data_IF_802512453774
#
_entry.id   IF_802512453774
#
_cell.length_a   1.000
_cell.length_b   1.000
_cell.length_c   1.000
_cell.angle_alpha   90.00
_cell.angle_beta   90.00
_cell.angle_gamma   90.00
#
_symmetry.space_group_name_H-M   'P 1'
#
loop_
_entity.id
_entity.type
_entity.pdbx_description
1 polymer ?
#
# COMPACT_ATOMS: atom_id res chain seq x y z
N UNK A 1 -56.24 69.59 -5.95
CA UNK A 1 -55.80 68.24 -6.06
C UNK A 1 -53.91 67.82 -6.01
N UNK A 2 -53.70 67.08 -5.73
CA UNK A 2 -52.42 67.07 -5.84
C UNK A 2 -51.96 65.68 -6.98
N UNK A 3 -51.14 65.42 -7.34
CA UNK A 3 -50.79 64.28 -8.55
C UNK A 3 -49.91 63.34 -7.62
N UNK A 4 -50.22 62.13 -7.79
CA UNK A 4 -49.90 61.01 -7.01
C UNK A 4 -48.85 60.58 -7.72
N UNK A 5 -47.32 60.19 -7.02
CA UNK A 5 -46.17 59.65 -6.84
C UNK A 5 -46.11 58.46 -7.49
N UNK A 6 -45.49 58.02 -8.44
CA UNK A 6 -45.47 56.63 -8.77
C UNK A 6 -43.70 56.07 -8.51
N UNK A 7 -43.78 55.15 -7.82
CA UNK A 7 -42.89 54.55 -7.05
C UNK A 7 -42.62 53.23 -7.93
N UNK A 8 -41.20 53.38 -8.59
CA UNK A 8 -40.27 52.28 -9.28
C UNK A 8 -39.36 51.56 -8.17
N UNK A 9 -40.05 50.09 -7.96
CA UNK A 9 -39.17 49.51 -7.48
C UNK A 9 -38.47 48.87 -8.21
N UNK A 10 -37.21 48.99 -7.49
CA UNK A 10 -36.35 48.37 -8.16
C UNK A 10 -36.08 46.56 -8.14
N UNK A 11 -36.16 45.66 -8.19
CA UNK A 11 -36.14 44.15 -8.59
C UNK A 11 -34.57 43.98 -8.77
N UNK A 12 -33.83 43.90 -7.79
CA UNK A 12 -32.47 43.66 -8.08
C UNK A 12 -32.00 42.20 -7.86
N UNK A 13 -31.05 41.81 -9.22
CA UNK A 13 -31.66 40.08 -9.06
C UNK A 13 -29.92 39.78 -8.71
N UNK A 14 -29.91 38.89 -7.42
CA UNK A 14 -29.01 38.90 -6.89
C UNK A 14 -28.55 37.59 -7.49
N UNK A 15 -27.40 37.78 -7.98
CA UNK A 15 -26.93 36.65 -8.80
C UNK A 15 -26.07 35.55 -7.93
N UNK A 16 -26.27 34.40 -7.78
CA UNK A 16 -25.52 33.58 -6.76
C UNK A 16 -25.01 32.57 -7.52
N UNK A 17 -23.05 33.14 -7.46
CA UNK A 17 -22.67 32.56 -7.97
C UNK A 17 -21.93 31.27 -7.26
N UNK A 18 -22.17 30.23 -8.03
CA UNK A 18 -22.10 29.17 -6.93
C UNK A 18 -20.94 28.50 -8.34
N UNK A 19 -20.19 28.40 -7.24
CA UNK A 19 -18.25 28.17 -7.59
C UNK A 19 -18.45 26.84 -6.82
N UNK A 20 -18.49 25.82 -7.72
CA UNK A 20 -18.09 24.28 -7.59
C UNK A 20 -16.93 24.18 -7.25
N UNK A 21 -16.82 24.49 -5.45
CA UNK A 21 -15.43 23.63 -5.76
C UNK A 21 -15.47 22.20 -5.72
N UNK A 22 -15.19 21.50 -6.89
CA UNK A 22 -13.98 19.98 -7.12
C UNK A 22 -13.58 20.04 -5.46
N UNK A 23 -13.97 18.76 -5.43
CA UNK A 23 -13.78 18.21 -4.22
C UNK A 23 -12.87 17.38 -4.96
N UNK A 24 -11.39 17.62 -5.17
CA UNK A 24 -10.22 16.99 -5.51
C UNK A 24 -10.44 15.97 -4.62
N UNK A 25 -10.34 14.60 -4.84
CA UNK A 25 -10.20 13.46 -4.32
C UNK A 25 -8.42 13.67 -3.60
N UNK A 26 -8.33 13.72 -2.34
CA UNK A 26 -7.39 13.89 -1.42
C UNK A 26 -6.49 12.24 -1.46
N UNK A 27 -5.70 11.57 -1.97
CA UNK A 27 -4.69 10.67 -1.77
C UNK A 27 -5.61 9.76 0.06
N UNK A 28 -4.68 8.73 -0.18
CA UNK A 28 -4.32 8.29 1.67
C UNK A 28 -3.86 9.51 2.24
N UNK A 29 -4.56 9.57 3.49
CA UNK A 29 -3.98 10.87 4.44
C UNK A 29 -2.97 9.72 5.71
N UNK A 30 -1.61 9.14 4.91
CA UNK A 30 -1.09 8.20 6.06
C UNK A 30 0.51 9.66 5.76
N UNK A 31 1.51 9.19 6.54
CA UNK A 31 2.69 10.62 6.74
C UNK A 31 3.68 8.86 6.55
N UNK A 32 3.53 7.89 6.15
CA UNK A 32 4.44 7.05 6.01
C UNK A 32 4.18 6.39 4.64
N UNK A 33 5.20 6.39 3.80
CA UNK A 33 5.09 6.11 1.90
C UNK A 33 6.31 4.70 1.53
N UNK A 34 5.90 3.98 1.89
CA UNK A 34 6.41 2.57 1.51
C UNK A 34 6.93 2.20 0.47
N UNK A 35 7.92 2.02 -0.70
CA UNK A 35 8.07 1.35 -1.70
C UNK A 35 9.08 0.21 -1.55
N UNK A 36 8.57 -1.17 -1.81
CA UNK A 36 9.60 -2.60 -2.01
C UNK A 36 10.92 -2.73 -3.25
N UNK A 37 11.72 -3.71 -2.82
CA UNK A 37 12.58 -4.03 -3.52
C UNK A 37 13.68 -2.87 -4.63
N UNK A 38 14.84 -2.68 -3.90
CA UNK A 38 16.25 -2.59 -4.59
C UNK A 38 16.43 -1.04 -4.14
N UNK A 39 15.52 -0.46 -2.54
CA UNK A 39 15.99 0.40 -1.98
C UNK A 39 17.00 1.07 -1.66
N UNK A 40 18.37 0.77 -1.75
CA UNK A 40 19.75 1.23 -1.80
C UNK A 40 20.73 0.31 -2.87
N UNK A 41 21.51 1.86 -3.25
CA UNK A 41 22.66 1.72 -3.89
C UNK A 41 23.78 1.08 -3.71
N UNK A 42 24.48 0.62 -4.53
CA UNK A 42 25.66 -0.46 -4.09
C UNK A 42 26.33 0.09 -3.47
N UNK A 43 26.73 1.62 -2.70
CA UNK A 43 27.17 2.71 -1.52
C UNK A 43 25.93 2.58 -0.22
N UNK A 44 25.08 1.83 0.23
CA UNK A 44 24.15 1.63 0.62
C UNK A 44 23.60 2.78 0.86
N UNK A 45 23.27 3.83 0.20
CA UNK A 45 22.02 5.48 -0.07
C UNK A 45 20.89 4.63 -0.29
N UNK A 46 19.81 5.06 0.31
CA UNK A 46 18.47 5.34 0.65
C UNK A 46 17.90 5.75 -1.25
N UNK A 47 17.75 5.16 -1.84
CA UNK A 47 17.59 5.98 -3.29
C UNK A 47 16.01 6.12 -3.31
N UNK A 48 14.65 5.70 -2.58
CA UNK A 48 13.55 6.24 -2.62
C UNK A 48 13.33 7.75 -2.06
N UNK A 49 14.08 8.04 -0.98
CA UNK A 49 14.01 9.37 -0.35
C UNK A 49 13.89 10.29 -1.45
N UNK A 50 14.59 10.13 -2.72
CA UNK A 50 13.93 11.59 -3.50
C UNK A 50 12.98 11.90 -4.09
N UNK A 51 11.99 10.57 -4.22
CA UNK A 51 10.39 10.72 -4.50
C UNK A 51 9.30 11.06 -3.01
N UNK A 52 10.02 11.32 -2.20
CA UNK A 52 9.42 11.42 -0.53
C UNK A 52 8.64 10.14 -0.11
N UNK A 53 9.37 8.77 -0.46
CA UNK A 53 9.40 8.01 0.32
C UNK A 53 10.01 7.68 1.85
N UNK A 54 9.57 7.16 2.96
CA UNK A 54 9.82 7.74 3.99
C UNK A 54 9.91 6.17 5.12
N UNK A 55 9.56 4.69 4.35
CA UNK A 55 9.60 3.75 4.80
C UNK A 55 10.66 3.30 3.64
N UNK A 56 11.43 2.38 4.37
CA UNK A 56 12.29 1.87 3.54
C UNK A 56 11.96 0.21 3.59
N UNK A 57 12.14 -0.01 2.71
CA UNK A 57 12.83 -1.60 2.36
C UNK A 57 13.70 -2.37 2.72
N UNK A 58 14.04 -3.25 4.14
CA UNK A 58 15.20 -2.73 4.90
C UNK A 58 15.76 -4.80 5.51
N UNK A 59 16.75 -5.10 4.77
CA UNK A 59 17.08 -6.71 4.92
C UNK A 59 17.98 -6.72 5.72
N UNK A 60 19.01 -5.63 6.64
CA UNK A 60 19.78 -6.07 7.48
C UNK A 60 19.81 -4.73 8.42
N UNK A 61 20.54 -5.05 9.20
CA UNK A 61 21.35 -3.76 10.55
C UNK A 61 21.80 -2.69 9.93
N UNK A 62 22.74 -2.57 9.07
CA UNK A 62 23.22 -1.70 8.54
C UNK A 62 22.35 -1.13 7.72
N UNK A 63 21.39 -1.55 7.25
CA UNK A 63 20.60 -0.87 6.11
C UNK A 63 19.84 0.18 7.32
N UNK A 64 19.18 -0.40 8.29
CA UNK A 64 18.10 0.05 9.11
C UNK A 64 19.05 1.35 9.76
N UNK A 65 20.47 1.07 10.36
CA UNK A 65 21.43 2.23 10.82
C UNK A 65 21.64 3.17 9.84
N UNK A 66 22.06 2.87 8.89
CA UNK A 66 22.09 3.93 7.33
C UNK A 66 21.04 5.09 7.36
N UNK A 67 19.72 4.90 7.53
CA UNK A 67 18.56 5.53 6.95
C UNK A 67 18.84 7.31 7.31
N UNK A 68 18.24 8.47 5.93
CA UNK A 68 18.73 9.31 6.52
C UNK A 68 16.99 9.43 7.95
N UNK A 69 17.65 10.92 8.49
CA UNK A 69 16.52 11.45 9.51
C UNK A 69 15.22 11.94 8.73
N UNK A 70 14.27 10.98 9.76
CA UNK A 70 12.87 10.49 9.48
C UNK A 70 12.44 9.34 8.33
N UNK A 71 13.33 8.78 7.73
CA UNK A 71 12.87 7.55 7.52
C UNK A 71 13.16 6.65 8.58
N UNK A 72 12.25 5.60 7.98
CA UNK A 72 11.79 4.59 8.99
C UNK A 72 12.31 3.08 8.42
N UNK A 73 12.07 2.16 8.84
CA UNK A 73 12.47 0.77 8.36
C UNK A 73 11.32 -0.55 8.70
N UNK A 74 11.19 -0.89 7.54
CA UNK A 74 10.26 -2.13 7.31
C UNK A 74 10.62 -3.17 7.37
N UNK A 75 11.33 -4.21 8.24
CA UNK A 75 12.39 -5.75 7.90
C UNK A 75 11.00 -6.77 7.37
N UNK A 76 12.38 -6.85 6.32
CA UNK A 76 11.62 -7.96 5.72
C UNK A 76 12.10 -9.56 6.26
N UNK A 77 10.93 -10.35 6.55
CA UNK A 77 11.22 -11.25 7.81
C UNK A 77 11.30 -12.97 6.58
N UNK A 78 10.25 -13.02 5.22
CA UNK A 78 9.72 -13.79 4.88
C UNK A 78 10.00 -15.18 5.00
N UNK A 79 9.29 -15.50 6.24
CA UNK A 79 9.14 -16.80 6.48
C UNK A 79 7.72 -16.84 7.63
N UNK A 80 7.07 -18.43 7.88
CA UNK A 80 6.29 -18.45 8.36
C UNK A 80 6.17 -19.80 9.09
N UNK A 81 6.99 -19.97 9.67
CA UNK A 81 7.36 -21.28 10.49
C UNK A 81 7.22 -21.05 12.56
N UNK A 82 6.45 -19.87 12.82
CA UNK A 82 6.58 -19.62 13.93
C UNK A 82 7.97 -18.79 14.33
N UNK A 83 7.81 -19.20 15.66
CA UNK A 83 9.20 -18.31 16.71
C UNK A 83 10.18 -19.62 16.73
N UNK A 84 10.96 -19.36 15.27
CA UNK A 84 11.99 -20.84 15.53
C UNK A 84 13.33 -19.99 15.76
N UNK A 85 14.36 -20.91 15.64
CA UNK A 85 15.77 -20.44 15.33
C UNK A 85 15.52 -19.74 14.32
N UNK A 86 15.28 -19.51 13.42
CA UNK A 86 15.85 -18.71 12.16
C UNK A 86 14.77 -17.75 12.06
N UNK A 87 13.39 -17.27 12.33
CA UNK A 87 12.77 -16.12 12.97
C UNK A 87 13.27 -15.20 13.91
N UNK A 88 13.92 -16.06 15.24
CA UNK A 88 14.93 -15.38 15.82
C UNK A 88 16.07 -14.52 15.96
N UNK A 89 16.67 -15.21 14.88
CA UNK A 89 18.05 -14.74 14.15
C UNK A 89 17.78 -13.67 13.17
N UNK A 90 16.46 -14.05 12.53
CA UNK A 90 16.61 -12.14 11.66
C UNK A 90 15.90 -11.61 12.58
N UNK A 91 14.77 -11.54 13.28
CA UNK A 91 13.79 -10.55 13.98
C UNK A 91 14.80 -9.90 14.97
N UNK A 92 15.60 -10.73 16.33
CA UNK A 92 16.54 -10.26 17.46
C UNK A 92 17.47 -8.93 16.88
N UNK A 93 18.42 -9.05 15.90
CA UNK A 93 19.13 -8.13 15.31
C UNK A 93 18.27 -6.63 15.68
N UNK A 94 17.19 -6.83 15.38
CA UNK A 94 16.31 -5.06 14.85
C UNK A 94 15.58 -4.61 15.83
N UNK A 95 15.90 -5.23 17.34
CA UNK A 95 14.78 -4.87 18.03
C UNK A 95 15.15 -3.99 18.97
N UNK A 96 14.80 -2.80 19.27
CA UNK A 96 15.00 -1.80 20.09
C UNK A 96 16.21 -0.77 19.12
N UNK A 97 15.59 -0.79 17.69
CA UNK A 97 16.61 0.07 17.11
C UNK A 97 15.58 1.34 16.77
N UNK A 98 15.97 2.52 17.07
CA UNK A 98 15.02 3.67 16.71
C UNK A 98 14.70 3.68 15.58
N UNK A 99 14.89 3.40 14.38
CA UNK A 99 14.40 3.58 13.13
C UNK A 99 13.77 2.55 12.64
N UNK A 100 12.88 1.76 13.32
CA UNK A 100 12.40 0.41 13.56
C UNK A 100 11.25 1.20 13.17
N UNK A 101 10.22 0.72 11.88
CA UNK A 101 8.67 0.70 12.40
C UNK A 101 8.03 -0.57 12.43
N UNK A 102 8.85 -1.93 12.10
CA UNK A 102 7.82 -2.82 11.92
C UNK A 102 8.72 -3.98 11.11
N UNK A 103 8.11 -5.25 11.11
CA UNK A 103 8.32 -6.21 10.45
C UNK A 103 7.60 -6.89 9.06
N UNK A 104 7.66 -6.48 8.46
CA UNK A 104 6.94 -7.64 7.01
C UNK A 104 7.37 -9.45 6.77
N UNK A 105 6.28 -9.43 7.50
CA UNK A 105 6.37 -11.17 7.97
C UNK A 105 6.17 -12.09 6.88
N UNK A 106 5.46 -11.76 5.85
CA UNK A 106 5.94 -12.55 5.53
C UNK A 106 4.86 -12.14 3.75
N UNK A 107 5.52 -11.96 1.95
CA UNK A 107 4.36 -11.81 1.27
C UNK A 107 3.44 -13.05 0.68
N UNK A 108 2.30 -12.69 0.22
CA UNK A 108 1.29 -13.75 0.05
C UNK A 108 1.21 -15.07 0.26
N UNK A 109 0.87 -15.14 1.74
CA UNK A 109 1.15 -16.13 2.80
C UNK A 109 0.15 -17.19 2.36
N UNK A 110 0.05 -18.65 2.15
CA UNK A 110 -1.02 -19.31 1.49
C UNK A 110 -1.13 -20.43 2.87
N UNK A 111 -2.70 -20.01 3.36
CA UNK A 111 -2.96 -20.72 4.14
C UNK A 111 -3.57 -22.11 4.13
N UNK A 112 -3.35 -22.30 2.50
CA UNK A 112 -4.33 -23.74 2.19
C UNK A 112 -3.13 -24.69 1.98
N UNK A 113 -1.89 -24.32 1.31
CA UNK A 113 -0.66 -25.04 0.96
C UNK A 113 -1.06 -25.60 -0.56
N UNK A 114 -2.09 -24.55 -1.01
CA UNK A 114 -1.75 -25.07 -2.68
C UNK A 114 -1.33 -24.69 -3.63
N UNK A 115 -0.42 -23.54 -3.40
CA UNK A 115 0.23 -22.74 -4.00
C UNK A 115 1.81 -22.64 -4.05
N UNK A 116 1.60 -22.29 -2.38
CA UNK A 116 3.19 -22.03 -1.52
C UNK A 116 2.94 -23.02 -0.37
N UNK A 117 4.16 -22.99 0.03
CA UNK A 117 4.31 -24.06 1.60
C UNK A 117 3.50 -23.37 2.57
N UNK A 118 2.77 -23.87 2.88
CA UNK A 118 1.51 -23.71 3.41
C UNK A 118 2.00 -22.50 4.96
N UNK A 119 1.35 -21.70 5.40
CA UNK A 119 1.39 -20.69 6.12
C UNK A 119 0.04 -20.89 6.71
N UNK A 120 0.42 -21.61 8.07
CA UNK A 120 -0.66 -21.48 9.33
C UNK A 120 -0.85 -20.25 10.00
N UNK A 121 -2.04 -19.50 10.44
CA UNK A 121 -2.30 -18.73 10.97
C UNK A 121 -1.75 -18.53 12.68
N UNK A 122 -1.49 -19.15 12.93
CA UNK A 122 -0.98 -19.77 13.97
C UNK A 122 0.54 -19.50 14.27
N UNK A 123 0.90 -20.01 13.27
CA UNK A 123 2.39 -19.41 12.80
C UNK A 123 2.94 -17.88 13.12
N UNK A 124 1.99 -17.55 12.12
CA UNK A 124 1.89 -15.22 12.20
C UNK A 124 1.28 -15.39 12.85
N UNK A 125 0.33 -15.70 14.05
CA UNK A 125 -0.21 -15.45 15.63
C UNK A 125 1.25 -15.75 16.33
N UNK A 126 1.88 -16.52 16.55
CA UNK A 126 3.11 -16.65 17.18
C UNK A 126 4.40 -15.81 17.26
N UNK A 127 4.99 -15.41 15.87
CA UNK A 127 5.14 -14.09 15.47
C UNK A 127 5.02 -12.98 15.64
N UNK A 128 3.74 -12.42 15.44
CA UNK A 128 3.51 -11.24 15.89
C UNK A 128 2.89 -11.42 17.60
N UNK A 129 3.28 -12.07 18.26
CA UNK A 129 2.74 -12.21 19.75
C UNK A 129 4.51 -11.74 20.02
N UNK A 130 5.70 -12.76 19.74
CA UNK A 130 6.51 -12.35 19.76
C UNK A 130 6.89 -11.40 19.63
N UNK A 131 6.92 -10.50 18.51
CA UNK A 131 7.03 -9.27 18.24
C UNK A 131 6.42 -8.11 18.99
N UNK A 132 5.37 -8.22 19.46
CA UNK A 132 4.69 -7.24 20.25
C UNK A 132 5.30 -7.37 21.61
N UNK A 133 5.70 -8.19 22.61
CA UNK A 133 6.62 -8.96 23.87
C UNK A 133 7.66 -8.52 23.50
N UNK A 134 8.48 -8.39 22.58
CA UNK A 134 9.90 -8.27 22.43
C UNK A 134 10.87 -7.32 21.98
N UNK A 135 9.66 -6.35 21.00
CA UNK A 135 9.73 -5.09 20.19
C UNK A 135 8.72 -4.15 20.30
N UNK A 136 8.30 -3.85 21.63
CA UNK A 136 7.46 -2.79 21.74
C UNK A 136 6.64 -1.44 21.27
N UNK A 137 5.96 -1.75 20.18
CA UNK A 137 5.53 -0.58 19.48
C UNK A 137 5.53 -0.70 17.95
N UNK A 138 6.87 -2.23 17.80
CA UNK A 138 6.82 -2.40 16.59
C UNK A 138 5.88 -2.94 15.49
N UNK A 139 5.45 -2.58 14.63
CA UNK A 139 4.08 -3.45 13.40
C UNK A 139 4.51 -4.82 13.04
N UNK A 140 3.66 -5.25 12.56
CA UNK A 140 3.38 -6.46 12.18
C UNK A 140 3.05 -6.50 10.85
N UNK A 141 3.21 -6.66 9.36
CA UNK A 141 2.57 -6.17 8.28
C UNK A 141 2.69 -7.89 7.70
N UNK A 142 1.76 -8.37 6.42
CA UNK A 142 1.38 -9.36 5.51
C UNK A 142 1.08 -8.48 4.18
N UNK A 143 1.19 -9.16 3.31
CA UNK A 143 0.20 -8.55 1.73
C UNK A 143 -0.62 -10.01 1.66
N UNK A 144 -1.90 -10.12 2.01
CA UNK A 144 -2.63 -11.28 1.54
C UNK A 144 -2.35 -11.70 -0.02
N UNK A 145 -3.16 -13.15 -0.34
CA UNK A 145 -2.71 -13.85 -1.45
C UNK A 145 -3.47 -12.89 -2.93
N UNK A 146 -2.65 -12.79 -3.89
CA UNK A 146 -3.14 -12.36 -4.94
C UNK A 146 -4.32 -13.14 -5.46
N UNK A 147 -5.97 -12.38 -6.02
CA UNK A 147 -7.19 -12.84 -6.24
C UNK A 147 -6.85 -12.69 -7.69
N UNK A 148 -6.13 -12.54 -8.50
CA UNK A 148 -6.13 -12.25 -9.72
C UNK A 148 -6.91 -11.09 -10.24
N UNK A 149 -7.81 -11.60 -11.57
CA UNK A 149 -9.17 -10.91 -12.12
C UNK A 149 -10.59 -11.13 -11.50
N UNK A 150 -10.01 -11.70 -10.01
CA UNK A 150 -11.35 -12.50 -9.38
C UNK A 150 -12.40 -11.12 -9.40
N UNK A 151 -13.77 -11.68 -9.96
CA UNK A 151 -14.94 -10.87 -10.20
C UNK A 151 -15.40 -11.10 -8.76
N UNK A 152 -15.55 -12.48 -7.94
CA UNK A 152 -15.61 -12.45 -6.31
C UNK A 152 -14.74 -12.87 -5.49
N UNK A 153 -13.56 -12.37 -5.50
CA UNK A 153 -12.39 -12.52 -4.15
C UNK A 153 -12.87 -12.73 -3.50
N UNK A 154 -12.02 -13.77 -2.65
CA UNK A 154 -12.55 -14.32 -0.86
C UNK A 154 -11.44 -14.42 -0.37
N UNK A 155 -11.61 -13.32 0.74
CA UNK A 155 -10.00 -13.82 1.45
C UNK A 155 -10.52 -15.00 2.98
N UNK A 156 -11.77 -15.25 3.07
CA UNK A 156 -12.35 -16.15 3.59
C UNK A 156 -11.26 -17.35 4.07
N UNK A 157 -10.97 -18.16 5.15
CA UNK A 157 -10.41 -18.77 5.82
C UNK A 157 -9.09 -18.36 5.48
N UNK A 158 -8.70 -17.04 5.40
CA UNK A 158 -6.96 -16.55 5.31
C UNK A 158 -6.84 -15.82 6.60
N UNK A 159 -5.92 -15.22 6.51
CA UNK A 159 -5.43 -14.35 7.86
C UNK A 159 -6.52 -12.91 7.98
N UNK A 160 -6.56 -12.76 9.43
CA UNK A 160 -7.24 -11.50 9.97
C UNK A 160 -6.75 -11.47 11.38
N UNK A 161 -6.89 -10.17 12.33
CA UNK A 161 -6.47 -9.56 13.43
C UNK A 161 -6.38 -10.56 14.20
N UNK A 162 -7.68 -11.00 14.41
CA UNK A 162 -8.29 -12.52 15.53
C UNK A 162 -7.57 -13.59 15.48
N UNK A 163 -7.28 -14.33 14.29
CA UNK A 163 -6.63 -15.69 13.65
C UNK A 163 -5.02 -15.41 14.04
N UNK A 164 -4.54 -14.15 13.01
CA UNK A 164 -2.85 -13.99 13.47
C UNK A 164 -2.50 -12.66 14.14
N UNK A 165 -2.59 -12.22 14.83
CA UNK A 165 -2.66 -11.05 15.60
C UNK A 165 -1.66 -10.39 14.98
N UNK A 166 -1.79 -9.77 13.41
CA UNK A 166 -0.81 -9.65 12.56
C UNK A 166 -1.74 -7.88 12.63
N UNK A 167 -0.92 -7.43 12.45
CA UNK A 167 -1.65 -5.46 12.56
C UNK A 167 -2.43 -4.79 11.52
N UNK A 168 -1.15 -5.15 10.38
CA UNK A 168 -1.43 -4.57 9.22
C UNK A 168 -1.53 -5.80 7.50
N UNK A 169 -2.65 -5.28 6.98
CA UNK A 169 -3.08 -6.06 5.91
C UNK A 169 -2.84 -5.43 4.41
N UNK A 170 -1.93 -5.39 3.68
CA UNK A 170 -1.72 -5.39 1.99
C UNK A 170 -2.71 -6.19 1.77
N UNK A 171 -3.04 -5.97 0.01
CA UNK A 171 -3.36 -6.68 -1.14
C UNK A 171 -3.29 -6.68 -1.98
N UNK A 172 -2.60 -7.11 -3.09
CA UNK A 172 -2.17 -7.12 -4.28
C UNK A 172 -3.49 -6.90 -5.59
N UNK A 173 -4.13 -5.82 -5.69
CA UNK A 173 -5.39 -5.29 -6.34
C UNK A 173 -4.62 -4.64 -7.32
N UNK A 174 -3.89 -5.14 -8.56
CA UNK A 174 -2.93 -4.57 -9.87
C UNK A 174 -4.01 -4.74 -10.53
N UNK A 175 -4.39 -3.44 -11.34
CA UNK A 175 -6.09 -3.63 -11.59
C UNK A 175 -5.69 -3.25 -13.36
N UNK A 176 -4.06 -3.03 -13.76
CA UNK A 176 -3.82 -3.00 -15.31
C UNK A 176 -3.11 -4.04 -15.25
N UNK A 177 -3.70 -4.78 -16.42
CA UNK A 177 -3.03 -5.99 -17.30
C UNK A 177 -3.41 -6.30 -18.71
N UNK A 178 -2.52 -7.08 -19.38
CA UNK A 178 -2.90 -6.94 -20.52
C UNK A 178 -4.18 -8.18 -21.16
N UNK A 179 -4.92 -8.93 -20.33
CA UNK A 179 -5.92 -9.36 -20.75
C UNK A 179 -7.20 -8.48 -20.30
N UNK A 180 -6.99 -6.99 -19.86
CA UNK A 180 -7.86 -6.17 -19.90
C UNK A 180 -7.70 -5.21 -21.18
N UNK A 181 -9.05 -4.31 -21.50
CA UNK A 181 -8.83 -3.63 -22.54
C UNK A 181 -8.57 -2.15 -22.12
N UNK A 182 -9.09 -1.93 -20.80
CA UNK A 182 -8.47 -1.18 -19.56
C UNK A 182 -8.24 -1.50 -18.64
N UNK A 183 -7.51 -0.60 -17.45
CA UNK A 183 -7.47 -1.08 -16.11
C UNK A 183 -8.77 -1.57 -15.30
N UNK A 184 -9.10 -1.89 -14.78
CA UNK A 184 -10.32 -2.91 -13.78
C UNK A 184 -9.78 -2.34 -13.02
N UNK A 185 -10.24 -0.78 -12.10
CA UNK A 185 -10.05 -0.11 -11.12
C UNK A 185 -11.17 -0.28 -9.94
N UNK A 186 -12.16 -0.80 -10.49
CA UNK A 186 -13.05 -1.51 -9.38
C UNK A 186 -12.51 -2.72 -8.63
N UNK A 187 -11.33 -3.42 -9.05
CA UNK A 187 -11.03 -4.33 -8.84
C UNK A 187 -10.45 -3.91 -6.83
N UNK A 188 -10.25 -3.11 -6.97
CA UNK A 188 -9.85 -2.43 -5.51
C UNK A 188 -10.45 -2.37 -4.61
N UNK A 189 -11.65 -1.93 -5.25
CA UNK A 189 -13.28 -1.97 -4.44
C UNK A 189 -13.57 -3.42 -4.21
N UNK A 190 -13.84 -4.20 -4.90
CA UNK A 190 -14.11 -5.47 -4.68
C UNK A 190 -12.83 -6.16 -3.75
N UNK A 191 -11.94 -6.30 -3.70
CA UNK A 191 -10.95 -7.07 -2.97
C UNK A 191 -11.05 -5.96 -1.20
N UNK A 192 -11.13 -4.65 -1.18
CA UNK A 192 -11.34 -3.55 0.20
C UNK A 192 -12.67 -5.06 0.78
N UNK A 193 -13.74 -4.80 0.06
CA UNK A 193 -14.75 -5.61 0.51
C UNK A 193 -14.54 -7.28 0.59
N UNK A 194 -13.61 -7.78 -0.08
CA UNK A 194 -13.50 -9.05 0.65
C UNK A 194 -12.96 -9.37 1.65
N UNK A 195 -11.66 -8.23 1.96
CA UNK A 195 -10.67 -8.10 3.10
C UNK A 195 -11.71 -8.15 4.35
N UNK A 196 -12.86 -6.82 4.35
CA UNK A 196 -14.19 -6.21 5.53
C UNK A 196 -14.22 -7.88 5.57
N UNK A 197 -15.00 -8.58 4.73
CA UNK A 197 -15.83 -9.46 4.70
C UNK A 197 -15.35 -10.88 5.50
N UNK A 198 -13.53 -10.98 5.63
CA UNK A 198 -13.04 -11.76 5.87
C UNK A 198 -12.61 -11.33 7.29
N UNK A 199 -12.71 -10.04 8.26
CA UNK A 199 -12.51 -10.11 9.27
C UNK A 199 -11.63 -8.75 9.37
N UNK A 200 -10.99 -8.10 8.15
CA UNK A 200 -10.09 -7.34 8.29
C UNK A 200 -10.74 -5.95 8.50
N UNK A 201 -10.78 -4.92 9.23
CA UNK A 201 -11.02 -3.42 9.15
C UNK A 201 -10.06 -2.50 8.49
N UNK A 202 -11.18 -1.76 7.97
CA UNK A 202 -10.24 -0.34 6.93
C UNK A 202 -8.95 0.06 7.85
N UNK A 203 -9.20 0.17 9.12
CA UNK A 203 -8.09 0.52 9.60
C UNK A 203 -6.91 -0.32 9.65
N UNK A 204 -6.94 -1.35 9.30
CA UNK A 204 -6.05 -2.73 9.04
C UNK A 204 -5.02 -2.34 8.16
N UNK A 205 -5.51 -2.04 7.02
CA UNK A 205 -5.89 -1.81 5.62
C UNK A 205 -4.78 -0.91 5.26
N UNK A 206 -3.76 -1.52 4.17
CA UNK A 206 -2.83 -0.94 3.52
C UNK A 206 -3.25 -0.73 2.48
N UNK A 207 -3.11 0.58 1.76
CA UNK A 207 -3.34 0.36 0.31
C UNK A 207 -1.78 0.07 -0.81
N UNK A 208 -2.11 -0.88 -1.51
CA UNK A 208 -0.93 -0.97 -2.44
C UNK A 208 -0.84 -0.74 -3.39
N UNK A 209 -0.28 -0.31 -4.27
CA UNK A 209 -0.28 0.56 -5.71
C UNK A 209 0.39 0.18 -6.98
N UNK A 210 -0.10 -0.60 -7.66
CA UNK A 210 0.80 -0.90 -8.90
C UNK A 210 1.77 0.27 -9.95
N UNK A 211 3.02 -0.49 -8.93
CA UNK A 211 3.97 0.81 -9.95
C UNK A 211 4.98 0.22 -10.31
N UNK A 212 4.24 -0.29 -11.83
CA UNK A 212 5.36 -1.60 -11.98
C UNK A 212 4.51 -2.64 -13.05
N UNK A 213 4.92 -2.46 -14.56
CA UNK A 213 4.35 -3.48 -15.73
C UNK A 213 5.92 -3.66 -16.58
N UNK A 214 5.18 -4.60 -17.38
CA UNK A 214 6.08 -5.44 -18.61
C UNK A 214 7.23 -6.16 -17.79
N UNK A 215 8.10 -6.34 -19.03
CA UNK A 215 9.08 -7.55 -18.83
C UNK A 215 8.51 -8.79 -18.75
N UNK A 216 8.78 -10.18 -18.06
CA UNK A 216 8.77 -11.42 -17.79
C UNK A 216 7.24 -11.72 -16.66
N UNK A 217 6.71 -10.40 -16.38
CA UNK A 217 6.25 -10.54 -15.09
C UNK A 217 4.80 -11.40 -15.42
N UNK A 218 4.72 -12.86 -15.17
CA UNK A 218 2.80 -13.87 -15.73
C UNK A 218 2.62 -13.81 -14.35
N UNK A 219 1.27 -13.47 -14.06
CA UNK A 219 0.71 -14.48 -13.32
C UNK A 219 0.42 -15.64 -13.80
N UNK A 220 -0.67 -16.33 -12.52
CA UNK A 220 -1.00 -17.74 -12.59
C UNK A 220 -2.36 -17.88 -13.40
N UNK A 221 -2.59 -16.62 -14.51
CA UNK A 221 -3.81 -16.76 -15.33
C UNK A 221 -3.03 -16.40 -16.88
N UNK A 222 -1.88 -16.11 -16.99
CA UNK A 222 -0.71 -16.17 -17.92
C UNK A 222 -0.74 -14.85 -18.83
N UNK A 223 -1.56 -13.79 -17.89
CA UNK A 223 -1.64 -12.14 -18.38
C UNK A 223 -0.20 -11.52 -17.69
N UNK A 224 -0.22 -10.47 -18.29
CA UNK A 224 1.03 -9.51 -17.76
C UNK A 224 0.51 -8.38 -17.00
N UNK A 225 1.41 -7.93 -16.02
CA UNK A 225 1.00 -6.57 -15.78
C UNK A 225 1.20 -5.69 -16.80
N UNK A 226 0.70 -4.20 -17.03
CA UNK A 226 0.89 -3.14 -17.57
C UNK A 226 1.11 -1.76 -16.64
N UNK A 227 2.47 -1.06 -16.88
CA UNK A 227 3.02 -0.27 -16.40
C UNK A 227 1.62 0.94 -16.37
N UNK A 228 1.14 1.55 -15.51
CA UNK A 228 -0.01 2.44 -15.69
C UNK A 228 0.46 3.93 -15.72
N UNK A 229 -0.48 4.69 -16.72
CA UNK A 229 -0.22 5.45 -17.16
C UNK A 229 0.04 6.59 -16.03
N UNK A 230 0.52 7.89 -16.31
CA UNK A 230 0.01 9.04 -15.00
C UNK A 230 -1.46 9.37 -14.84
N UNK A 231 -2.67 9.40 -15.75
CA UNK A 231 -3.81 8.72 -15.55
C UNK A 231 -4.32 8.19 -14.57
N UNK A 232 -3.69 6.67 -14.65
CA UNK A 232 -3.99 5.90 -14.55
C UNK A 232 -3.76 5.41 -13.10
N UNK A 233 -2.41 5.94 -12.37
CA UNK A 233 -1.91 5.30 -11.49
C UNK A 233 -2.53 6.83 -10.66
N UNK A 234 -2.66 7.61 -11.08
CA UNK A 234 -3.92 8.56 -9.93
C UNK A 234 -5.15 8.34 -9.80
N UNK A 235 -5.69 7.59 -10.34
CA UNK A 235 -6.71 7.03 -10.17
C UNK A 235 -6.74 6.11 -9.38
N UNK A 236 -5.49 5.19 -9.28
CA UNK A 236 -5.61 4.15 -8.19
C UNK A 236 -5.15 4.72 -6.97
N UNK A 237 -4.49 5.88 -7.29
CA UNK A 237 -4.16 6.57 -5.69
C UNK A 237 -6.01 7.01 -5.29
N UNK A 238 -6.47 7.89 -5.94
CA UNK A 238 -7.67 8.13 -5.88
C UNK A 238 -8.62 7.53 -5.18
N UNK A 239 -8.77 6.19 -5.87
CA UNK A 239 -9.78 4.80 -5.02
C UNK A 239 -9.59 4.44 -3.83
N UNK A 240 -7.92 4.43 -3.47
CA UNK A 240 -7.78 3.78 -2.42
C UNK A 240 -7.42 5.19 -1.65
N UNK A 241 -7.51 6.15 -1.55
CA UNK A 241 -7.81 7.43 -0.42
C UNK A 241 -9.49 7.09 -0.05
N UNK A 242 -9.77 6.92 -1.12
CA UNK A 242 -11.34 6.78 -1.25
C UNK A 242 -12.03 5.92 -0.26
N UNK A 243 -11.12 4.67 -0.64
CA UNK A 243 -11.28 3.73 0.58
C UNK A 243 -10.63 3.33 2.06
N UNK A 244 -9.52 3.69 2.32
CA UNK A 244 -8.44 3.42 3.29
C UNK A 244 -8.08 5.12 3.00
N UNK A 245 -8.82 6.13 3.82
CA UNK A 245 -8.30 7.52 3.90
C UNK A 245 -7.06 7.82 4.83
N UNK A 246 -7.16 6.69 6.17
CA UNK A 246 -6.26 7.02 7.22
C UNK A 246 -5.54 5.89 6.95
N UNK A 247 -4.31 5.27 6.74
CA UNK A 247 -3.90 4.16 6.83
C UNK A 247 -2.41 4.52 7.45
N UNK A 248 -1.97 3.70 8.10
CA UNK A 248 -0.78 3.65 8.85
C UNK A 248 0.41 3.61 8.24
N UNK A 249 0.61 3.40 6.64
CA UNK A 249 1.59 3.68 5.89
C UNK A 249 0.68 3.06 4.60
N UNK A 250 1.29 3.44 3.01
CA UNK A 250 1.15 3.08 1.78
C UNK A 250 2.03 2.62 1.08
N UNK A 251 1.78 2.24 0.47
CA UNK A 251 2.74 0.94 -0.47
C UNK A 251 2.34 0.66 -1.94
N UNK A 252 4.02 1.46 -2.45
CA UNK A 252 3.85 1.55 -4.17
C UNK A 252 4.75 -0.05 -4.43
N UNK A 253 4.17 -0.84 -5.16
CA UNK A 253 5.03 -2.16 -5.98
C UNK A 253 5.23 -2.00 -6.97
N UNK A 254 6.37 -1.52 -7.58
CA UNK A 254 7.62 -1.44 -6.69
C UNK A 254 8.34 -0.20 -6.90
N UNK A 255 9.47 -0.12 -5.75
CA UNK A 255 10.64 0.75 -6.57
C UNK A 255 11.74 0.19 -7.54
N UNK A 256 12.09 -1.49 -7.65
CA UNK A 256 13.04 -1.63 -8.29
C UNK A 256 12.20 -2.58 -9.10
N UNK A 257 12.99 -2.98 -10.39
CA UNK A 257 12.53 -3.87 -11.14
C UNK A 257 12.93 -5.53 -10.63
N UNK A 258 12.42 -6.09 -10.49
CA UNK A 258 12.32 -7.68 -10.59
C UNK A 258 12.41 -8.82 -11.42
N UNK A 259 11.73 -8.76 -12.36
CA UNK A 259 11.57 -9.23 -13.71
C UNK A 259 11.86 -8.51 -15.13
N UNK A 260 12.74 -8.23 -15.22
CA UNK A 260 12.65 -6.86 -16.52
C UNK A 260 11.77 -5.71 -16.81
N UNK A 261 11.18 -5.75 -15.84
CA UNK A 261 9.88 -5.00 -15.92
C UNK A 261 10.10 -3.70 -15.78
N UNK A 262 9.40 -2.62 -16.20
CA UNK A 262 9.58 -1.47 -15.74
C UNK A 262 8.91 -1.24 -14.22
N UNK A 263 9.61 -0.41 -13.88
CA UNK A 263 9.55 0.02 -12.03
C UNK A 263 9.56 1.56 -11.51
N UNK A 264 9.03 2.11 -10.06
CA UNK A 264 9.26 3.42 -9.76
C UNK A 264 10.75 3.88 -10.04
N UNK A 265 11.84 2.88 -10.63
CA UNK A 265 13.38 3.85 -10.20
C UNK A 265 13.82 4.12 -11.70
N UNK A 266 12.89 3.37 -12.95
CA UNK A 266 13.10 3.84 -14.15
C UNK A 266 12.01 4.72 -14.67
N UNK A 267 10.80 4.62 -14.01
CA UNK A 267 9.77 5.73 -14.57
C UNK A 267 9.65 6.89 -14.30
N UNK A 268 10.36 8.03 -15.22
CA UNK A 268 10.45 9.07 -14.39
C UNK A 268 8.86 10.20 -14.20
N UNK A 269 7.88 9.56 -14.91
CA UNK A 269 6.11 9.91 -15.01
C UNK A 269 5.58 9.18 -13.73
N UNK A 270 5.87 7.96 -13.23
CA UNK A 270 5.40 8.05 -12.35
C UNK A 270 6.12 8.27 -10.65
N UNK A 271 7.48 8.66 -10.82
CA UNK A 271 8.31 9.47 -9.60
C UNK A 271 7.55 10.88 -9.40
N UNK A 272 6.97 11.16 -10.63
CA UNK A 272 6.42 12.74 -10.64
C UNK A 272 4.78 12.55 -9.79
N UNK A 273 4.17 11.57 -10.08
CA UNK A 273 3.13 11.11 -9.23
C UNK A 273 2.98 10.55 -8.14
N UNK A 274 4.14 9.73 -7.64
CA UNK A 274 4.27 9.65 -6.30
C UNK A 274 4.43 10.90 -5.48
N UNK A 275 5.66 11.79 -6.36
CA UNK A 275 6.34 12.64 -5.11
C UNK A 275 5.41 13.53 -5.02
N UNK A 276 4.32 13.71 -5.71
CA UNK A 276 3.34 15.00 -5.47
C UNK A 276 2.35 14.00 -4.40
N UNK A 277 2.11 13.18 -4.24
CA UNK A 277 1.12 11.90 -2.78
C UNK A 277 1.80 11.92 -1.93
N UNK A 278 2.95 11.83 -2.01
CA UNK A 278 4.34 11.56 -0.94
C UNK A 278 4.37 13.27 -0.47
N UNK A 279 3.99 14.25 -0.86
CA UNK A 279 4.38 15.60 -0.40
C UNK A 279 2.84 16.09 0.34
N UNK A 280 1.68 15.33 -0.20
CA UNK A 280 0.59 16.02 0.08
C UNK A 280 0.26 15.43 1.46
N UNK A 281 0.80 14.61 1.88
CA UNK A 281 0.32 13.90 3.12
C UNK A 281 0.88 14.24 4.18
#
# INVERSE_FOLDING_TARGET
MPPSAVTLSRAGALFVLCVALGARAEGVGTRLHFALQGNFDSNGAYLPGKVGFNLADVSSVEQLDSLPAGVKGLVWVGQCAGVDAAFLATVRPYVGNPNLLGFYLMDTPDPTGRYFPRCAADNLKAESDWIHAYAPGAKTFIVLMNMGLSKTPSFAGSYNPANSHVDLFGFCSYPCRTELNSCDFDMINRFVAAAESSGVPRSRMVPVYQAFGGGDWVDDGGGRYVLPTVGQEREILARWGALVPTAEFDYAYSWGSQRGDVALDSSFDLQTVFSRHNSAN
#
